data_IF_074706917471
#
_entry.id   IF_074706917471
#
_cell.length_a   1.000
_cell.length_b   1.000
_cell.length_c   1.000
_cell.angle_alpha   90.00
_cell.angle_beta   90.00
_cell.angle_gamma   90.00
#
_symmetry.space_group_name_H-M   'P 1'
#
loop_
_entity.id
_entity.type
_entity.pdbx_description
1 polymer ?
#
# COMPACT_ATOMS: atom_id res chain seq x y z
N UNK A 1 3.43 0.74 -16.39
CA UNK A 1 2.88 1.03 -14.94
C UNK A 1 2.59 2.07 -14.78
N UNK A 2 3.83 2.84 -13.56
CA UNK A 2 3.54 3.79 -13.15
C UNK A 2 3.59 5.34 -14.09
N UNK A 3 4.41 5.46 -14.89
CA UNK A 3 4.44 6.18 -15.94
C UNK A 3 2.81 6.45 -16.52
N UNK A 4 2.32 5.75 -16.75
CA UNK A 4 1.12 5.21 -17.44
C UNK A 4 -0.46 6.07 -16.65
N UNK A 5 -0.41 5.34 -15.48
CA UNK A 5 -1.05 6.06 -14.04
C UNK A 5 -0.94 7.52 -13.96
N UNK A 6 0.56 8.03 -13.78
CA UNK A 6 0.51 9.69 -13.88
C UNK A 6 -0.10 10.07 -15.10
N UNK A 7 0.08 9.25 -16.60
CA UNK A 7 -0.25 9.92 -17.81
C UNK A 7 -2.14 9.70 -17.54
N UNK A 8 -2.64 9.15 -17.17
CA UNK A 8 -3.80 8.48 -16.50
C UNK A 8 -4.82 9.71 -15.30
N UNK A 9 -4.12 10.23 -14.84
CA UNK A 9 -4.57 11.40 -13.30
C UNK A 9 -5.89 12.14 -13.78
N UNK A 10 -6.84 11.67 -13.86
CA UNK A 10 -7.95 12.36 -14.18
C UNK A 10 -7.74 13.62 -13.57
N UNK A 11 -7.80 14.89 -13.50
CA UNK A 11 -7.66 15.85 -13.40
C UNK A 11 -9.35 16.57 -13.66
N UNK A 12 -10.11 15.95 -12.73
CA UNK A 12 -11.65 16.57 -13.42
C UNK A 12 -11.61 17.84 -12.36
N UNK A 13 -12.50 18.96 -12.85
CA UNK A 13 -13.13 20.06 -11.81
C UNK A 13 -12.89 19.53 -9.95
N UNK A 14 -13.91 18.77 -9.62
CA UNK A 14 -14.65 17.72 -8.68
C UNK A 14 -13.05 17.76 -8.09
N UNK A 15 -11.81 17.03 -8.59
CA UNK A 15 -11.11 16.46 -7.96
C UNK A 15 -9.76 17.39 -7.49
N UNK A 16 -9.86 18.66 -8.36
CA UNK A 16 -9.33 19.88 -7.93
C UNK A 16 -9.57 20.76 -6.87
N UNK A 17 -10.88 20.97 -6.77
CA UNK A 17 -12.17 21.13 -5.77
C UNK A 17 -11.63 20.21 -4.53
N UNK A 18 -11.52 18.88 -4.31
CA UNK A 18 -11.58 18.37 -3.41
C UNK A 18 -10.30 18.25 -2.94
N UNK A 19 -9.11 18.40 -3.40
CA UNK A 19 -7.87 18.49 -3.37
C UNK A 19 -7.96 19.62 -2.40
N UNK A 20 -8.42 21.13 -2.93
CA UNK A 20 -7.86 22.45 -2.25
C UNK A 20 -8.85 22.21 -0.88
N UNK A 21 -10.19 21.91 -0.88
CA UNK A 21 -10.94 21.55 0.23
C UNK A 21 -10.53 21.12 0.90
N UNK A 22 -9.40 19.84 1.05
CA UNK A 22 -8.60 18.51 1.90
C UNK A 22 -7.26 19.17 2.63
N UNK A 23 -6.59 20.07 1.53
CA UNK A 23 -5.78 20.98 2.34
C UNK A 23 -5.78 22.00 2.51
N UNK A 24 -6.67 22.81 2.08
CA UNK A 24 -7.33 23.84 3.08
C UNK A 24 -7.75 23.38 4.58
N UNK A 25 -8.23 22.57 4.81
CA UNK A 25 -8.33 22.06 5.94
C UNK A 25 -7.73 21.55 6.65
N UNK A 26 -6.50 20.91 5.89
CA UNK A 26 -5.60 20.36 7.11
C UNK A 26 -4.87 21.19 7.61
N UNK A 27 -4.23 22.38 6.73
CA UNK A 27 -3.37 23.04 7.00
C UNK A 27 -4.12 24.75 8.13
N UNK A 28 -5.40 24.36 7.85
CA UNK A 28 -6.40 25.35 8.28
C UNK A 28 -6.36 24.65 10.09
N UNK A 29 -6.70 23.10 10.00
CA UNK A 29 -6.61 22.74 11.21
C UNK A 29 -5.36 22.90 12.32
N UNK A 30 -4.29 22.51 11.20
CA UNK A 30 -2.74 22.78 11.94
C UNK A 30 -2.56 24.30 12.56
N UNK A 31 -3.23 24.83 11.44
CA UNK A 31 -2.95 26.43 12.21
C UNK A 31 -4.14 26.98 13.17
N UNK A 32 -5.53 26.11 13.61
CA UNK A 32 -5.76 26.55 14.92
C UNK A 32 -5.14 25.65 15.87
N UNK A 33 -4.96 24.53 15.81
CA UNK A 33 -3.95 23.76 16.80
C UNK A 33 -2.46 24.46 17.18
N UNK A 34 -2.12 25.32 16.09
CA UNK A 34 -0.55 25.90 16.39
C UNK A 34 -1.01 27.42 17.69
N UNK A 35 -2.19 28.36 17.04
CA UNK A 35 -3.28 29.06 17.76
C UNK A 35 -3.42 29.00 19.27
N UNK A 36 -3.90 27.63 19.33
CA UNK A 36 -4.02 27.07 20.51
C UNK A 36 -2.73 26.89 21.29
N UNK A 37 -1.42 26.61 20.56
CA UNK A 37 -0.47 26.30 21.32
C UNK A 37 0.23 27.59 21.33
N UNK A 38 0.11 28.53 21.42
CA UNK A 38 0.86 29.96 20.81
C UNK A 38 1.68 30.02 20.31
N UNK A 39 1.98 29.43 19.30
CA UNK A 39 3.16 29.41 18.12
C UNK A 39 2.79 30.59 17.35
N UNK A 40 4.25 31.19 16.99
CA UNK A 40 3.67 32.44 15.75
C UNK A 40 3.76 31.89 14.69
N UNK A 41 4.29 30.32 14.24
CA UNK A 41 3.97 29.60 12.86
C UNK A 41 2.30 29.75 12.51
N UNK A 42 1.59 30.13 13.61
CA UNK A 42 0.20 30.08 12.96
C UNK A 42 -0.81 31.09 11.93
N UNK A 43 0.11 32.38 11.79
CA UNK A 43 -0.57 33.18 10.89
C UNK A 43 -0.21 32.56 9.61
N UNK A 44 1.24 31.93 9.43
CA UNK A 44 1.56 31.31 8.02
C UNK A 44 0.62 29.83 7.82
N UNK A 45 0.09 29.02 8.90
CA UNK A 45 -0.45 27.83 8.50
C UNK A 45 -1.89 28.57 7.98
N UNK A 46 -2.37 29.14 8.67
CA UNK A 46 -3.96 30.16 8.81
C UNK A 46 -4.12 31.04 7.16
N UNK A 47 -2.67 31.43 6.61
CA UNK A 47 -2.60 31.86 5.03
C UNK A 47 -2.67 31.39 4.66
N UNK A 48 -2.06 30.41 4.14
CA UNK A 48 -1.97 29.15 3.22
C UNK A 48 -3.59 28.05 3.49
N UNK A 49 -4.09 28.22 4.26
CA UNK A 49 -5.76 27.53 4.30
C UNK A 49 -6.19 28.35 3.84
N UNK A 50 -6.08 29.66 3.99
CA UNK A 50 -6.91 30.82 3.37
C UNK A 50 -6.59 30.78 1.57
N UNK A 51 -5.89 30.19 1.21
CA UNK A 51 -5.49 30.22 0.09
C UNK A 51 -5.43 29.52 -0.60
N UNK A 52 -5.60 27.88 0.19
CA UNK A 52 -5.99 26.92 -0.84
C UNK A 52 -7.25 26.41 -0.87
N UNK A 53 -8.45 26.96 0.34
CA UNK A 53 -10.01 27.48 0.36
C UNK A 53 -10.47 27.80 -1.19
N UNK A 54 -9.46 29.42 -0.73
CA UNK A 54 -10.11 30.32 -2.20
C UNK A 54 -9.81 30.00 -3.40
N UNK A 55 -8.38 29.53 -3.48
CA UNK A 55 -8.16 29.00 -5.15
C UNK A 55 -8.88 27.56 -5.33
N UNK A 56 -9.61 26.79 -4.21
CA UNK A 56 -10.43 25.61 -4.25
C UNK A 56 -11.57 25.61 -4.82
N UNK A 57 -12.20 26.83 -4.05
CA UNK A 57 -12.98 27.29 -4.25
C UNK A 57 -13.92 28.18 -5.84
N UNK A 58 -12.73 29.33 -6.41
CA UNK A 58 -12.91 30.19 -7.08
C UNK A 58 -12.31 29.76 -8.53
N UNK A 59 -11.27 29.38 -8.60
CA UNK A 59 -10.19 28.97 -9.45
C UNK A 59 -9.19 27.33 -9.44
N UNK A 60 -10.14 26.48 -9.73
CA UNK A 60 -9.82 25.00 -9.02
C UNK A 60 -8.30 25.38 -10.76
N UNK A 61 -8.55 25.37 -11.88
CA UNK A 61 -7.95 24.96 -12.74
C UNK A 61 -6.19 25.72 -12.72
N UNK A 62 -6.09 26.57 -11.51
CA UNK A 62 -4.98 26.94 -10.69
C UNK A 62 -4.01 25.77 -10.28
N UNK A 63 -4.83 25.09 -9.66
CA UNK A 63 -4.26 24.17 -8.52
C UNK A 63 -3.67 22.84 -9.66
N UNK A 64 -4.26 22.24 -10.35
CA UNK A 64 -4.19 21.45 -12.11
C UNK A 64 -2.82 21.35 -11.69
N UNK A 65 -1.88 22.49 -12.34
CA UNK A 65 -0.65 21.68 -12.16
C UNK A 65 0.10 20.79 -10.81
N UNK A 66 -0.22 21.95 -9.89
CA UNK A 66 0.05 21.35 -8.11
C UNK A 66 -0.55 19.66 -7.70
N UNK A 67 -1.65 19.75 -8.27
CA UNK A 67 -2.27 18.80 -7.88
C UNK A 67 -1.88 17.53 -8.74
N UNK A 68 -1.15 17.86 -10.29
CA UNK A 68 -0.98 16.51 -10.54
C UNK A 68 0.61 16.54 -9.74
N UNK A 69 1.61 17.33 -9.81
CA UNK A 69 2.61 17.25 -8.76
C UNK A 69 2.38 16.49 -7.75
N UNK A 70 1.54 16.29 -7.06
CA UNK A 70 1.20 16.24 -5.50
C UNK A 70 0.60 14.56 -5.85
N UNK A 71 -0.24 14.43 -6.76
CA UNK A 71 -0.74 13.10 -7.12
C UNK A 71 0.46 11.94 -7.84
N UNK A 72 1.53 12.70 -8.59
CA UNK A 72 2.64 12.05 -8.71
C UNK A 72 3.26 11.28 -7.37
N UNK A 73 3.66 12.18 -6.79
CA UNK A 73 3.99 12.03 -5.23
C UNK A 73 3.72 10.99 -4.62
N UNK A 74 2.27 10.86 -4.42
CA UNK A 74 1.38 10.00 -3.83
C UNK A 74 1.56 9.18 -4.51
N UNK A 75 1.64 9.29 -5.58
CA UNK A 75 1.64 7.15 -6.50
C UNK A 75 3.49 6.77 -6.42
N UNK A 76 4.03 7.67 -6.54
CA UNK A 76 5.45 7.17 -5.87
C UNK A 76 5.90 6.75 -4.74
N UNK A 77 4.97 7.28 -3.44
CA UNK A 77 4.95 6.85 -2.57
C UNK A 77 4.12 5.76 -2.23
N UNK A 78 3.15 5.50 -2.73
CA UNK A 78 2.05 3.90 -2.76
C UNK A 78 3.45 3.01 -3.30
N UNK A 79 4.07 3.06 -4.30
CA UNK A 79 4.67 2.13 -4.75
C UNK A 79 5.94 2.26 -3.98
N UNK A 80 6.78 2.75 -3.49
CA UNK A 80 8.10 2.31 -1.98
C UNK A 80 7.26 1.55 -1.11
N UNK A 81 6.04 1.98 -0.75
CA UNK A 81 4.86 1.51 0.71
C UNK A 81 4.37 0.11 0.39
N UNK A 82 4.23 -0.41 -0.78
CA UNK A 82 4.19 -1.97 -1.20
C UNK A 82 5.58 -2.55 -0.88
N UNK A 83 6.70 -1.88 -1.53
CA UNK A 83 7.56 -3.01 -1.21
C UNK A 83 8.02 -3.01 0.31
N UNK A 84 7.82 -1.82 0.72
CA UNK A 84 8.03 -1.75 2.51
C UNK A 84 7.49 -3.06 3.40
N UNK A 85 6.02 -3.05 2.65
CA UNK A 85 4.97 -3.68 3.25
C UNK A 85 5.37 -5.21 3.23
N UNK A 86 5.84 -5.38 2.09
CA UNK A 86 5.90 -7.06 1.49
C UNK A 86 7.55 -7.20 2.07
N UNK A 87 8.22 -6.43 2.33
CA UNK A 87 9.52 -6.36 2.92
C UNK A 87 9.67 -6.50 4.02
N UNK A 88 9.11 -5.95 4.94
CA UNK A 88 8.80 -6.22 6.65
C UNK A 88 7.76 -7.40 6.53
N UNK A 89 6.74 -7.89 5.90
CA UNK A 89 6.08 -9.07 6.41
C UNK A 89 6.85 -10.07 6.09
N UNK A 90 7.51 -10.15 4.62
CA UNK A 90 8.49 -10.92 4.85
C UNK A 90 9.47 -11.82 5.54
N UNK A 91 10.16 -10.38 6.07
CA UNK A 91 11.28 -10.51 7.87
C UNK A 91 10.61 -10.62 8.56
N UNK A 92 9.10 -10.02 9.28
CA UNK A 92 8.87 -10.32 10.55
C UNK A 92 7.64 -11.26 9.96
N UNK A 93 7.54 -12.20 9.54
CA UNK A 93 6.61 -13.26 9.56
C UNK A 93 6.86 -13.70 8.78
N UNK A 94 7.15 -14.37 7.48
CA UNK A 94 7.46 -15.49 6.89
C UNK A 94 8.59 -15.90 7.52
N UNK A 95 9.79 -15.04 7.56
CA UNK A 95 11.00 -15.78 8.30
C UNK A 95 11.37 -16.31 9.06
N UNK A 96 10.79 -15.78 10.37
CA UNK A 96 10.78 -16.15 11.57
C UNK A 96 9.97 -17.00 11.77
N UNK A 97 8.39 -17.49 10.82
CA UNK A 97 7.68 -18.65 10.82
C UNK A 97 8.48 -19.71 10.04
N UNK A 98 9.35 -19.57 9.05
CA UNK A 98 10.69 -20.34 8.25
C UNK A 98 11.48 -21.13 9.30
N UNK A 99 11.78 -19.96 9.86
CA UNK A 99 13.21 -20.17 11.21
C UNK A 99 12.70 -21.14 12.32
N UNK A 100 11.75 -20.53 12.59
CA UNK A 100 10.63 -21.49 14.10
C UNK A 100 10.53 -22.93 13.32
N UNK A 101 10.10 -23.10 12.32
CA UNK A 101 9.94 -24.21 11.44
C UNK A 101 11.04 -25.20 10.97
N UNK A 102 11.99 -24.82 10.77
CA UNK A 102 14.12 -25.01 11.07
C UNK A 102 14.34 -25.19 12.39
N UNK A 103 14.18 -24.60 13.07
CA UNK A 103 14.64 -24.97 14.34
C UNK A 103 13.61 -26.10 14.96
N UNK A 104 12.90 -26.39 15.04
CA UNK A 104 11.69 -27.24 15.53
C UNK A 104 11.59 -28.84 14.68
N UNK A 105 13.05 -28.76 13.39
CA UNK A 105 13.15 -30.13 12.32
C UNK A 105 11.86 -30.08 11.67
N UNK A 106 10.94 -29.34 11.38
CA UNK A 106 9.57 -29.90 10.63
C UNK A 106 9.91 -29.80 9.15
N UNK A 107 10.00 -30.62 8.73
CA UNK A 107 10.30 -30.29 7.33
C UNK A 107 8.67 -30.86 6.38
N UNK A 108 8.29 -29.56 6.53
CA UNK A 108 7.38 -29.13 5.89
C UNK A 108 6.83 -29.76 4.15
N UNK A 109 8.03 -29.45 3.83
CA UNK A 109 8.15 -29.44 1.99
C UNK A 109 8.71 -30.43 1.46
N UNK A 110 9.11 -31.74 2.76
CA UNK A 110 10.35 -32.80 2.27
C UNK A 110 11.26 -32.43 1.57
N UNK A 111 12.19 -31.17 1.71
CA UNK A 111 12.93 -30.94 1.00
C UNK A 111 14.61 -31.49 1.53
N UNK A 112 14.39 -32.02 2.67
CA UNK A 112 15.82 -32.55 3.50
C UNK A 112 15.76 -33.91 2.23
N UNK A 113 17.10 -34.04 1.78
CA UNK A 113 17.91 -35.14 0.63
C UNK A 113 17.87 -36.41 1.75
N UNK A 114 17.23 -37.33 1.48
CA UNK A 114 17.04 -38.63 2.20
C UNK A 114 18.18 -39.34 1.48
N UNK A 115 19.00 -39.87 1.92
CA UNK A 115 20.16 -40.51 1.55
C UNK A 115 19.90 -41.97 1.55
N UNK A 116 18.80 -42.86 2.41
CA UNK A 116 18.14 -43.81 2.56
C UNK A 116 17.23 -44.18 1.31
N UNK A 117 16.92 -42.75 0.66
CA UNK A 117 15.83 -43.62 -0.67
C UNK A 117 16.41 -44.04 -1.81
N UNK A 118 16.09 -45.43 -1.29
CA UNK A 118 16.55 -47.04 -2.17
C UNK A 118 16.08 -46.09 -4.33
N UNK A 119 15.58 -45.45 -4.08
CA UNK A 119 14.97 -45.11 -5.53
C UNK A 119 14.24 -43.86 -6.68
N UNK A 120 13.59 -43.61 -5.76
CA UNK A 120 12.99 -41.75 -6.28
C UNK A 120 12.17 -41.32 -5.19
N UNK A 121 12.07 -39.59 -5.18
CA UNK A 121 11.88 -39.25 -4.23
C UNK A 121 9.79 -38.86 -4.47
N UNK A 122 9.55 -39.74 -5.61
CA UNK A 122 8.19 -39.94 -5.71
C UNK A 122 7.10 -40.43 -4.05
N UNK A 123 6.46 -39.43 -4.01
CA UNK A 123 5.44 -39.42 -3.12
C UNK A 123 4.60 -39.97 -3.84
N UNK A 124 4.00 -41.61 -3.57
CA UNK A 124 3.10 -42.21 -4.21
C UNK A 124 1.76 -42.14 -3.65
N UNK A 125 0.41 -41.57 -4.20
CA UNK A 125 -0.13 -41.31 -4.09
C UNK A 125 -1.07 -42.97 -3.71
N UNK A 126 -1.99 -42.84 -2.70
CA UNK A 126 -2.90 -44.29 -2.70
C UNK A 126 -3.89 -43.76 -3.71
N UNK A 127 -3.92 -44.79 -4.77
CA UNK A 127 -5.36 -44.95 -5.39
C UNK A 127 -6.40 -45.35 -4.33
N UNK A 128 -7.00 -44.27 -3.59
CA UNK A 128 -8.44 -44.58 -3.04
C UNK A 128 -9.27 -44.81 -4.35
N UNK A 129 -10.77 -45.71 -4.27
CA UNK A 129 -11.57 -45.82 -5.26
C UNK A 129 -11.77 -44.06 -5.73
N UNK A 130 -12.40 -43.82 -6.84
CA UNK A 130 -12.49 -42.23 -7.16
C UNK A 130 -14.30 -42.39 -7.30
N UNK A 131 -14.91 -41.83 -6.29
CA UNK A 131 -15.98 -41.47 -6.58
C UNK A 131 -16.51 -40.99 -7.03
N UNK A 132 -17.80 -40.65 -7.56
CA UNK A 132 -18.50 -39.64 -8.37
C UNK A 132 -18.06 -38.62 -7.54
N UNK A 133 -18.37 -38.54 -6.39
CA UNK A 133 -18.18 -37.10 -5.68
C UNK A 133 -17.29 -36.15 -5.48
N UNK A 134 -16.22 -37.03 -5.87
CA UNK A 134 -14.64 -36.85 -5.88
C UNK A 134 -14.50 -35.73 -7.00
N UNK A 135 -15.22 -35.91 -8.40
CA UNK A 135 -15.11 -35.05 -9.48
C UNK A 135 -15.71 -33.42 -9.07
N UNK A 136 -16.45 -33.66 -7.71
CA UNK A 136 -17.51 -32.34 -7.39
C UNK A 136 -16.27 -31.13 -6.55
N UNK A 137 -15.38 -31.83 -6.16
CA UNK A 137 -14.42 -31.34 -5.14
C UNK A 137 -13.08 -31.43 -5.51
N UNK A 138 -12.82 -30.62 -6.67
CA UNK A 138 -11.32 -31.03 -7.21
C UNK A 138 -10.18 -30.39 -6.61
N UNK A 139 -10.59 -29.45 -5.35
CA UNK A 139 -9.62 -28.59 -4.51
C UNK A 139 -9.81 -28.89 -3.62
#
# INVERSE_FOLDING_TARGET
MLLEEIRNIKSRRSDLRSFGLTMGAVTGLIGVVLLWRGRDLYPYFLSVSGVFLAFGLLLPGVLKPFHKAWMTLALMMGWVMTRVILFVLFFLVVTPLGLTARILGRDVLGLKIDRDARSSYWIERTREEVKKKDYERQF
#
